data_IF_025903313212
#
_entry.id   IF_025903313212
#
_cell.length_a   1.000
_cell.length_b   1.000
_cell.length_c   1.000
_cell.angle_alpha   90.00
_cell.angle_beta   90.00
_cell.angle_gamma   90.00
#
_symmetry.space_group_name_H-M   'P 1'
#
loop_
_entity.id
_entity.type
_entity.pdbx_description
1 polymer ?
#
# COMPACT_ATOMS: atom_id res chain seq x y z
N UNK A 1 -12.91 -1.02 -22.96
CA UNK A 1 -13.02 -1.93 -22.11
C UNK A 1 -12.19 -1.15 -21.24
N UNK A 2 -13.27 -0.60 -20.19
CA UNK A 2 -12.28 0.52 -18.70
C UNK A 2 -11.54 -0.26 -18.40
N UNK A 3 -9.75 0.12 -17.94
CA UNK A 3 -8.67 -0.57 -17.84
C UNK A 3 -8.85 -0.51 -16.10
N UNK A 4 -9.39 -1.24 -15.35
CA UNK A 4 -9.13 -1.21 -14.01
C UNK A 4 -7.85 -1.17 -13.85
N UNK A 5 -7.29 -0.41 -12.81
CA UNK A 5 -6.38 0.01 -11.89
C UNK A 5 -6.35 -0.35 -10.85
N UNK A 6 -5.75 -1.41 -10.62
CA UNK A 6 -5.45 -1.99 -8.67
C UNK A 6 -4.04 -1.00 -8.20
N UNK A 7 -4.96 -1.06 -6.87
CA UNK A 7 -3.55 -0.57 -5.36
C UNK A 7 -3.55 -1.67 -4.43
N UNK A 8 -2.60 -1.34 -4.21
CA UNK A 8 -2.28 -2.26 -2.62
C UNK A 8 -1.61 -1.51 -1.69
N UNK A 9 -2.18 -1.26 -0.94
CA UNK A 9 -1.61 -0.42 0.47
C UNK A 9 -1.39 -1.51 1.50
N UNK A 10 -0.37 -1.60 1.58
CA UNK A 10 0.48 -2.11 2.87
C UNK A 10 0.04 -1.51 4.14
N UNK A 11 0.31 -1.62 5.22
CA UNK A 11 0.02 -0.76 6.54
C UNK A 11 1.00 -1.47 7.76
N UNK A 12 1.74 -0.78 8.18
CA UNK A 12 2.41 -1.32 9.39
C UNK A 12 1.49 -0.77 10.64
N UNK A 13 0.66 -1.67 11.08
CA UNK A 13 -0.18 -0.78 12.33
C UNK A 13 0.09 -1.65 13.97
N UNK A 14 -0.35 -1.44 14.89
CA UNK A 14 0.15 -2.18 16.47
C UNK A 14 -1.17 -1.72 17.12
N UNK A 15 -1.87 -2.31 17.87
CA UNK A 15 -2.06 -3.99 17.16
C UNK A 15 -2.45 -4.03 15.94
N UNK A 16 -2.07 -5.59 15.40
CA UNK A 16 -2.63 -5.30 14.17
C UNK A 16 -4.46 -6.02 14.38
N UNK A 17 -5.57 -5.58 13.37
CA UNK A 17 -6.78 -5.32 13.45
C UNK A 17 -7.08 -6.87 12.57
N UNK A 18 -6.56 -8.02 13.49
CA UNK A 18 -6.82 -9.84 12.82
C UNK A 18 -8.02 -10.30 13.48
N UNK A 19 -8.67 -10.58 12.36
CA UNK A 19 -9.91 -11.14 12.66
C UNK A 19 -11.04 -9.78 12.40
N UNK A 20 -11.09 -8.58 12.18
CA UNK A 20 -11.63 -7.41 11.55
C UNK A 20 -11.54 -7.06 10.19
N UNK A 21 -11.18 -7.20 9.31
CA UNK A 21 -10.64 -7.46 7.92
C UNK A 21 -12.14 -7.32 7.31
N UNK A 22 -12.81 -8.05 7.47
CA UNK A 22 -14.44 -7.67 6.62
C UNK A 22 -15.08 -6.46 7.49
N UNK A 23 -14.54 -5.87 8.45
CA UNK A 23 -15.19 -4.53 8.94
C UNK A 23 -14.78 -3.59 8.86
N UNK A 24 -13.53 -3.84 8.39
CA UNK A 24 -11.96 -2.67 8.01
C UNK A 24 -12.60 -2.53 6.29
N UNK A 25 -13.08 -3.88 5.28
CA UNK A 25 -13.46 -3.11 4.16
C UNK A 25 -14.43 -2.75 3.75
N UNK A 26 -15.72 -3.41 4.87
CA UNK A 26 -16.56 -2.47 4.87
C UNK A 26 -17.04 -0.61 4.88
N UNK A 27 -15.74 -0.50 5.65
CA UNK A 27 -15.82 0.58 6.23
C UNK A 27 -15.47 1.93 5.25
N UNK A 28 -14.17 1.45 4.97
CA UNK A 28 -13.25 1.68 3.95
C UNK A 28 -13.93 1.71 2.56
N UNK A 29 -14.99 0.83 1.77
CA UNK A 29 -15.41 0.73 1.01
C UNK A 29 -16.57 1.73 0.91
N UNK A 30 -16.88 2.61 1.90
CA UNK A 30 -17.85 3.57 1.61
C UNK A 30 -17.42 4.78 1.52
N UNK A 31 -16.16 5.40 1.18
CA UNK A 31 -15.56 6.36 0.40
C UNK A 31 -14.51 5.76 -0.61
N UNK A 32 -14.26 4.38 -0.96
CA UNK A 32 -12.90 4.13 -1.65
C UNK A 32 -13.21 3.12 -2.11
N UNK A 33 -13.24 2.60 -3.67
CA UNK A 33 -13.12 1.42 -4.26
C UNK A 33 -12.46 0.55 -3.18
N UNK A 34 -12.75 -0.19 -2.51
CA UNK A 34 -12.40 -1.47 -1.80
C UNK A 34 -12.41 -2.98 -1.66
N UNK A 35 -11.83 -3.73 -2.69
CA UNK A 35 -12.47 -4.81 -2.64
C UNK A 35 -12.14 -5.61 -1.54
N UNK A 36 -11.66 -5.98 -0.59
CA UNK A 36 -11.14 -6.19 0.68
C UNK A 36 -9.42 -5.92 0.97
N UNK A 37 -9.76 -5.86 2.34
CA UNK A 37 -8.46 -5.77 3.70
C UNK A 37 -7.94 -7.86 3.89
N UNK A 38 -7.11 -7.88 4.34
CA UNK A 38 -6.51 -8.71 4.74
C UNK A 38 -5.07 -8.73 5.28
N UNK A 39 -5.10 -9.41 6.63
CA UNK A 39 -3.88 -9.67 7.38
C UNK A 39 -2.87 -10.40 6.87
N UNK A 40 -1.81 -9.78 6.90
CA UNK A 40 -0.65 -11.29 6.73
C UNK A 40 0.67 -11.08 7.03
N UNK A 41 1.71 -11.92 8.24
CA UNK A 41 2.10 -11.51 9.38
C UNK A 41 2.74 -10.35 10.01
N UNK A 42 2.89 -9.36 9.53
CA UNK A 42 2.70 -7.93 10.54
C UNK A 42 2.68 -6.72 9.30
N UNK A 43 1.55 -7.03 8.29
CA UNK A 43 1.21 -5.81 7.50
C UNK A 43 -0.51 -6.34 7.28
N UNK A 44 -1.02 -5.20 7.61
CA UNK A 44 -2.64 -5.61 7.24
C UNK A 44 -2.49 -4.63 5.69
N UNK A 45 -3.00 -5.55 4.39
CA UNK A 45 -3.33 -5.30 2.96
C UNK A 45 -4.30 -4.76 2.68
N UNK A 46 -4.57 -3.91 1.73
CA UNK A 46 -6.00 -3.45 1.29
C UNK A 46 -6.11 -3.33 -0.17
N UNK A 47 -6.71 -3.82 -0.43
CA UNK A 47 -6.85 -3.54 -2.28
C UNK A 47 -8.06 -2.77 -2.85
N UNK A 48 -7.30 -2.09 -3.22
CA UNK A 48 -8.35 -1.15 -3.94
C UNK A 48 -8.29 -1.24 -5.57
N UNK A 49 -9.53 -1.13 -6.17
CA UNK A 49 -10.15 -1.53 -7.69
C UNK A 49 -10.58 -0.39 -8.12
N UNK A 50 -9.85 0.47 -8.83
CA UNK A 50 -10.70 1.80 -9.36
C UNK A 50 -10.53 1.45 -11.15
N UNK A 51 -11.91 2.50 -11.63
CA UNK A 51 -11.61 2.26 -12.96
C UNK A 51 -10.85 3.74 -13.81
N UNK A 52 -10.49 4.02 -12.74
CA UNK A 52 -9.03 4.90 -13.45
C UNK A 52 -7.72 5.31 -12.50
N UNK A 53 -6.99 5.96 -12.95
CA UNK A 53 -6.20 6.24 -12.20
C UNK A 53 -6.40 7.39 -10.67
N UNK A 54 -6.32 6.80 -9.69
CA UNK A 54 -6.60 7.61 -8.46
C UNK A 54 -5.25 9.33 -8.32
N UNK A 55 -6.02 10.39 -8.06
CA UNK A 55 -5.37 11.28 -8.14
C UNK A 55 -4.60 11.61 -7.07
N UNK A 56 -3.65 12.09 -6.95
CA UNK A 56 -2.73 12.72 -5.37
C UNK A 56 -3.18 12.58 -4.56
N UNK A 57 -4.32 13.46 -4.14
CA UNK A 57 -5.29 13.90 -3.49
C UNK A 57 -6.04 12.62 -3.12
N UNK A 58 -6.83 11.80 -3.82
CA UNK A 58 -7.23 10.70 -3.50
C UNK A 58 -6.52 9.66 -2.83
N UNK A 59 -5.28 9.51 -3.24
CA UNK A 59 -4.42 8.99 -2.65
C UNK A 59 -3.92 9.50 -0.87
N UNK A 60 -4.25 10.70 -0.96
CA UNK A 60 -4.08 11.14 0.30
C UNK A 60 -5.18 11.12 1.30
N UNK A 61 -6.25 11.09 1.30
CA UNK A 61 -7.08 10.96 1.44
C UNK A 61 -7.60 9.22 1.62
N UNK A 62 -7.46 8.75 0.82
CA UNK A 62 -7.23 6.99 1.58
C UNK A 62 -6.16 6.61 2.37
N UNK A 63 -5.08 7.56 2.29
CA UNK A 63 -4.14 7.27 3.86
C UNK A 63 -4.46 7.92 4.98
N UNK A 64 -5.27 9.22 4.95
CA UNK A 64 -5.90 9.48 6.25
C UNK A 64 -7.20 8.85 6.37
N UNK A 65 -8.03 8.62 5.52
CA UNK A 65 -8.83 7.03 6.03
C UNK A 65 -8.89 6.00 6.48
N UNK A 66 -7.63 5.35 5.66
CA UNK A 66 -6.91 4.25 7.02
C UNK A 66 -6.30 4.71 8.15
N UNK A 67 -5.40 5.75 8.17
CA UNK A 67 -5.44 6.19 9.85
C UNK A 67 -6.19 6.27 10.72
N UNK A 68 -7.08 7.07 9.73
CA UNK A 68 -8.56 7.36 11.44
C UNK A 68 -9.61 5.99 11.56
N UNK A 69 -9.39 5.51 10.42
CA UNK A 69 -9.94 3.58 10.68
C UNK A 69 -9.37 3.06 11.55
N UNK A 70 -8.35 2.90 11.44
CA UNK A 70 -6.91 2.29 12.72
C UNK A 70 -7.05 2.79 14.16
N UNK A 71 -7.10 3.98 13.82
CA UNK A 71 -7.41 4.66 15.05
C UNK A 71 -8.47 4.63 15.96
N UNK A 72 -9.52 4.97 15.18
CA UNK A 72 -10.83 4.46 15.60
C UNK A 72 -11.31 3.41 16.54
N UNK A 73 -10.01 1.50 15.92
CA UNK A 73 -10.04 0.40 16.52
C UNK A 73 -8.88 0.82 17.39
N UNK A 74 -8.14 1.48 17.93
CA UNK A 74 -7.08 1.26 18.99
C UNK A 74 -6.00 0.72 18.15
N UNK A 75 -5.64 0.83 17.26
CA UNK A 75 -4.81 0.07 16.45
C UNK A 75 -3.88 2.01 15.90
N UNK A 76 -2.24 2.22 16.34
CA UNK A 76 -1.69 3.14 15.85
C UNK A 76 -0.86 2.28 14.30
N UNK A 77 -0.86 3.40 13.70
CA UNK A 77 -0.24 3.43 12.17
C UNK A 77 1.35 3.60 12.72
N UNK A 78 1.89 2.57 12.24
CA UNK A 78 2.94 2.66 12.17
C UNK A 78 3.57 3.67 10.61
N UNK A 79 3.76 2.50 9.50
CA UNK A 79 3.76 3.39 7.87
C UNK A 79 2.80 2.76 7.14
N UNK A 80 2.94 3.06 6.06
CA UNK A 80 2.50 2.57 4.67
C UNK A 80 2.95 2.76 3.93
N UNK A 81 2.30 2.30 2.86
CA UNK A 81 2.71 2.30 0.74
C UNK A 81 1.45 2.25 0.44
N UNK A 82 1.71 2.96 -0.46
CA UNK A 82 0.63 2.70 -1.41
C UNK A 82 0.88 2.37 -3.32
N UNK A 83 0.86 1.14 -3.62
CA UNK A 83 1.27 0.32 -4.49
C UNK A 83 0.47 0.38 -5.76
N UNK A 84 0.63 0.91 -6.76
CA UNK A 84 -0.32 0.67 -8.34
C UNK A 84 0.17 -0.86 -9.09
N UNK A 85 -0.63 -1.69 -8.88
CA UNK A 85 -0.49 -2.37 -10.11
C UNK A 85 -0.45 -2.30 -11.52
N UNK A 86 0.80 -2.87 -11.96
CA UNK A 86 0.57 -2.21 -13.87
C UNK A 86 0.99 -3.14 -14.20
N UNK A 87 0.47 -3.76 -15.67
CA UNK A 87 1.00 -4.72 -16.19
C UNK A 87 2.50 -4.60 -17.11
N UNK A 88 3.65 -5.61 -16.94
CA UNK A 88 4.69 -5.32 -17.20
C UNK A 88 5.47 -6.20 -17.16
N UNK A 89 6.67 -6.42 -17.66
CA UNK A 89 7.93 -7.18 -16.70
C UNK A 89 8.07 -7.27 -14.99
N UNK A 90 7.99 -7.93 -14.30
CA UNK A 90 7.94 -7.97 -13.39
C UNK A 90 9.45 -7.14 -12.94
N UNK A 91 9.68 -5.72 -12.80
CA UNK A 91 10.73 -5.00 -12.79
C UNK A 91 11.02 -5.49 -11.34
N UNK A 92 12.11 -5.69 -11.01
CA UNK A 92 12.78 -5.89 -9.50
C UNK A 92 13.26 -4.42 -8.67
N UNK A 93 12.78 -3.69 -9.14
CA UNK A 93 12.98 -2.45 -9.33
C UNK A 93 12.56 -1.91 -7.59
N UNK A 94 11.55 -2.64 -7.12
CA UNK A 94 10.66 -2.54 -5.76
C UNK A 94 12.26 -2.26 -4.84
N UNK A 95 13.11 -3.08 -4.76
CA UNK A 95 14.46 -3.41 -4.02
C UNK A 95 15.34 -1.96 -3.75
N UNK A 96 15.61 -1.08 -4.80
CA UNK A 96 16.52 -0.36 -4.35
C UNK A 96 15.72 0.93 -3.14
N UNK A 97 14.16 1.50 -3.68
CA UNK A 97 13.55 2.41 -3.35
C UNK A 97 13.69 1.90 -2.06
N UNK A 98 12.86 0.72 -1.72
CA UNK A 98 12.81 0.03 -0.11
C UNK A 98 13.84 0.28 0.43
N UNK A 99 15.14 -0.23 -0.36
CA UNK A 99 16.23 -0.24 0.57
C UNK A 99 16.74 0.99 1.11
N UNK A 100 16.28 1.97 0.17
CA UNK A 100 16.91 3.63 0.39
C UNK A 100 16.39 3.91 1.52
N UNK A 101 14.98 3.60 1.65
CA UNK A 101 14.08 4.08 2.62
C UNK A 101 14.53 3.03 4.11
N UNK A 102 14.85 2.00 4.05
CA UNK A 102 15.38 1.50 4.82
C UNK A 102 16.92 1.72 5.80
N UNK A 103 17.36 2.81 4.46
CA UNK A 103 18.65 3.06 5.13
C UNK A 103 18.06 4.10 5.88
N UNK A 104 17.04 5.07 5.76
CA UNK A 104 16.80 5.91 6.44
C UNK A 104 16.25 6.36 7.42
N UNK A 105 15.07 5.08 7.44
CA UNK A 105 14.56 4.59 9.06
C UNK A 105 15.58 3.53 9.59
N UNK A 106 15.69 3.54 10.65
CA UNK A 106 16.04 2.37 11.46
C UNK A 106 15.40 1.59 11.35
N UNK A 107 15.12 0.40 10.72
CA UNK A 107 13.91 -0.24 10.16
C UNK A 107 14.72 -1.30 9.53
N UNK A 108 15.27 -2.71 10.57
CA UNK A 108 15.86 -3.60 9.69
C UNK A 108 15.22 -4.32 8.67
N UNK A 109 16.16 -5.43 7.61
CA UNK A 109 15.98 -5.76 6.49
C UNK A 109 14.36 -6.60 6.19
N UNK A 110 13.12 -6.35 6.63
CA UNK A 110 12.22 -7.15 6.56
C UNK A 110 11.59 -7.46 4.90
N UNK A 111 11.81 -6.04 4.64
CA UNK A 111 11.23 -5.49 3.17
C UNK A 111 11.86 -6.16 2.28
N UNK A 112 12.71 -7.10 1.81
CA UNK A 112 13.20 -7.53 0.61
C UNK A 112 12.78 -9.20 0.60
N UNK A 113 11.71 -9.66 1.50
CA UNK A 113 11.06 -10.71 1.37
C UNK A 113 10.14 -10.88 0.77
N UNK A 114 9.16 -9.97 0.71
CA UNK A 114 8.34 -9.79 0.72
C UNK A 114 7.71 -9.70 -1.32
N UNK A 115 8.75 -8.78 -1.85
CA UNK A 115 8.89 -9.04 -3.28
C UNK A 115 9.08 -9.80 -4.05
N UNK A 116 9.37 -11.13 -3.29
CA UNK A 116 9.90 -12.17 -3.74
C UNK A 116 8.52 -13.31 -4.20
N UNK A 117 7.65 -12.98 -3.17
CA UNK A 117 6.41 -14.09 -3.19
C UNK A 117 5.23 -13.07 -4.00
N UNK A 118 4.87 -12.28 -4.08
CA UNK A 118 4.06 -11.38 -4.60
C UNK A 118 4.13 -12.02 -6.12
N UNK A 119 5.04 -12.02 -6.75
CA UNK A 119 5.66 -12.98 -8.24
C UNK A 119 4.99 -14.14 -8.55
N UNK A 120 4.51 -14.83 -7.43
CA UNK A 120 3.92 -16.31 -7.80
C UNK A 120 2.40 -16.34 -7.83
N UNK A 121 1.75 -15.36 -7.60
CA UNK A 121 0.00 -15.46 -7.56
C UNK A 121 -1.00 -14.65 -8.46
N UNK A 122 0.11 -13.96 -9.72
CA UNK A 122 -1.08 -13.35 -10.47
C UNK A 122 0.29 -14.09 -12.14
N UNK A 123 -1.10 -14.52 -12.86
CA UNK A 123 -1.29 -15.28 -14.13
C UNK A 123 -0.98 -14.43 -15.44
N UNK A 124 -0.31 -12.99 -14.78
CA UNK A 124 0.49 -11.79 -16.01
C UNK A 124 1.42 -11.28 -15.01
N UNK A 125 2.90 -10.92 -15.39
CA UNK A 125 3.77 -10.54 -14.66
C UNK A 125 3.17 -8.43 -14.55
N UNK A 126 3.37 -8.49 -13.31
CA UNK A 126 2.49 -7.29 -12.69
C UNK A 126 3.61 -6.48 -12.31
N UNK A 127 3.90 -5.35 -12.22
CA UNK A 127 4.64 -4.47 -11.87
C UNK A 127 4.36 -3.63 -10.94
N UNK A 128 4.70 -3.73 -9.48
CA UNK A 128 4.14 -2.74 -8.48
C UNK A 128 5.28 -1.27 -8.97
N UNK A 129 4.08 -0.59 -8.70
CA UNK A 129 4.83 0.92 -8.78
C UNK A 129 4.42 1.69 -7.62
N UNK A 130 5.60 2.28 -6.76
CA UNK A 130 5.32 3.14 -5.42
C UNK A 130 4.46 3.88 -5.77
N UNK A 131 3.40 4.68 -5.23
CA UNK A 131 2.82 5.87 -5.59
C UNK A 131 3.01 6.90 -4.33
N UNK A 132 3.25 6.45 -2.96
CA UNK A 132 3.02 7.21 -2.11
C UNK A 132 3.49 6.32 -0.94
N UNK A 133 3.97 6.86 0.22
CA UNK A 133 4.52 6.46 1.11
C UNK A 133 4.08 7.48 2.31
N UNK A 134 3.33 7.06 3.78
CA UNK A 134 2.92 7.92 4.61
C UNK A 134 3.19 7.15 6.02
N UNK A 135 4.33 7.72 6.73
CA UNK A 135 4.69 7.12 8.40
C UNK A 135 4.01 8.68 9.48
N UNK A 136 3.49 8.08 10.25
CA UNK A 136 3.26 8.86 11.70
C UNK A 136 2.71 10.40 11.42
N UNK A 137 1.54 10.75 10.23
CA UNK A 137 0.84 11.60 9.69
C UNK A 137 1.99 12.58 8.92
N UNK A 138 2.80 11.70 8.65
CA UNK A 138 3.98 12.42 7.54
C UNK A 138 3.85 11.32 5.91
N UNK A 139 3.00 12.44 5.40
CA UNK A 139 2.65 11.77 3.90
C UNK A 139 4.17 12.51 2.93
N UNK A 140 4.57 11.19 2.07
CA UNK A 140 6.26 11.34 0.91
C UNK A 140 5.45 10.82 0.09
N UNK A 141 5.44 11.60 -1.08
CA UNK A 141 5.33 11.59 -2.82
C UNK A 141 6.42 10.76 -3.12
N UNK A 142 6.09 9.61 -3.75
CA UNK A 142 7.33 9.11 -4.22
C UNK A 142 7.41 8.71 -5.92
N UNK A 143 5.70 9.25 -6.36
CA UNK A 143 5.72 9.78 -8.00
C UNK A 143 6.83 10.76 -8.45
N UNK A 144 6.78 11.82 -7.43
CA UNK A 144 7.68 13.31 -7.55
C UNK A 144 8.97 12.80 -7.08
N UNK A 145 9.78 12.16 -6.30
CA UNK A 145 10.78 11.55 -6.10
C UNK A 145 11.70 11.17 -7.36
N UNK A 146 11.18 10.16 -7.98
CA UNK A 146 11.45 9.80 -9.05
C UNK A 146 11.85 10.71 -10.57
N UNK A 147 11.44 11.34 -10.60
CA UNK A 147 11.15 12.71 -12.00
C UNK A 147 12.05 13.59 -11.92
N UNK A 148 12.59 13.57 -10.55
CA UNK A 148 14.39 14.82 -10.54
C UNK A 148 15.39 13.60 -10.91
N UNK A 149 15.98 13.39 -12.17
CA UNK A 149 16.62 13.19 -12.93
C UNK A 149 16.87 14.34 -13.58
#
# INVERSE_FOLDING_TARGET
MNEQTKYLVHVQCQPLPQGQESQLTEELARNFPVERCWTDQEWLTIEVVSGHRLAYGALKDLADSVQQCLSSRGSQLKSGIIQRAVAGPVAAMSRPIIAALERRSVARPLLAGLVGRLAARIARPVRMVPEMYFHWGTTFDLALAGRMK
#
